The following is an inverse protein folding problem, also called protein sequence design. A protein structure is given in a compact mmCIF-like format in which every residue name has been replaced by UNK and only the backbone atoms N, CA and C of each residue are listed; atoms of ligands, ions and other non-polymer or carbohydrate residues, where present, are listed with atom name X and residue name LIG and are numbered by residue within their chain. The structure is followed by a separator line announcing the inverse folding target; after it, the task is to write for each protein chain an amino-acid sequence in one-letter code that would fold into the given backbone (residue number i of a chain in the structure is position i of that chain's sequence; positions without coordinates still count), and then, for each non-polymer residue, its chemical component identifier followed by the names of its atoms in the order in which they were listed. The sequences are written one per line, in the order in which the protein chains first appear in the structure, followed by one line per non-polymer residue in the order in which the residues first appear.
data_IF_226928802752
#
_entry.id   IF_226928802752
#
_cell.length_a   1.000
_cell.length_b   1.000
_cell.length_c   1.000
_cell.angle_alpha   90.00
_cell.angle_beta   90.00
_cell.angle_gamma   90.00
#
_symmetry.space_group_name_H-M   'P 1'
#
loop_
_entity.id
_entity.type
_entity.pdbx_description
1 polymer ?
#
# COMPACT_ATOMS: atom_id res chain seq x y z
N UNK A 1 14.94 -28.02 27.81
CA UNK A 1 14.28 -26.68 26.82
C UNK A 1 12.49 -26.86 27.01
N UNK A 2 11.59 -25.99 27.03
CA UNK A 2 10.17 -26.23 26.63
C UNK A 2 10.11 -26.77 25.84
N UNK A 3 9.49 -28.22 25.02
CA UNK A 3 9.24 -28.85 23.95
C UNK A 3 8.38 -28.57 23.36
N UNK A 4 7.75 -27.01 23.70
CA UNK A 4 6.20 -26.42 22.82
C UNK A 4 6.64 -24.47 22.68
N UNK A 5 8.15 -24.75 22.91
CA UNK A 5 8.44 -23.21 22.33
C UNK A 5 8.88 -23.11 20.79
N UNK A 6 8.10 -22.20 19.84
CA UNK A 6 8.46 -22.19 18.96
C UNK A 6 9.42 -21.72 18.73
N UNK A 7 10.89 -22.33 18.36
CA UNK A 7 12.49 -21.17 18.07
C UNK A 7 12.61 -20.88 16.72
N UNK A 8 13.05 -19.66 16.23
CA UNK A 8 13.54 -19.72 15.16
C UNK A 8 13.88 -20.97 14.12
N UNK A 9 14.56 -21.85 14.77
CA UNK A 9 15.19 -23.44 14.39
C UNK A 9 13.93 -24.13 13.70
N UNK A 10 12.54 -24.42 14.52
CA UNK A 10 11.59 -24.48 14.43
C UNK A 10 10.16 -24.28 14.11
N UNK A 11 10.37 -23.37 13.54
CA UNK A 11 9.22 -21.89 12.75
C UNK A 11 8.68 -22.65 11.79
N UNK A 12 9.42 -23.02 10.48
CA UNK A 12 9.40 -23.56 9.34
C UNK A 12 9.59 -25.01 9.61
N UNK A 13 8.68 -25.66 9.12
CA UNK A 13 8.87 -27.43 8.46
C UNK A 13 8.36 -28.15 7.50
N UNK A 14 6.99 -27.14 7.15
CA UNK A 14 6.47 -28.05 5.94
C UNK A 14 5.80 -26.57 4.97
N UNK A 15 4.88 -26.90 4.18
CA UNK A 15 3.87 -26.17 3.57
C UNK A 15 3.16 -24.81 4.27
N UNK A 16 2.07 -25.67 5.29
CA UNK A 16 1.14 -25.39 6.11
C UNK A 16 2.30 -24.26 7.11
N UNK A 17 3.28 -24.67 7.83
CA UNK A 17 4.10 -23.83 9.06
C UNK A 17 4.38 -22.42 7.89
N UNK A 18 5.27 -22.68 6.50
CA UNK A 18 5.66 -21.24 5.93
C UNK A 18 4.35 -20.60 5.37
N UNK A 19 2.96 -20.79 5.30
CA UNK A 19 1.89 -20.33 4.69
C UNK A 19 1.66 -19.38 5.80
N UNK A 20 1.57 -19.91 7.31
CA UNK A 20 1.26 -19.01 8.27
C UNK A 20 2.39 -17.91 8.95
N UNK A 21 3.62 -18.10 8.04
CA UNK A 21 4.31 -17.24 8.32
C UNK A 21 4.75 -15.94 7.59
N UNK A 22 4.30 -16.58 6.15
CA UNK A 22 3.92 -15.85 5.43
C UNK A 22 2.38 -14.79 5.31
N UNK A 23 1.61 -15.31 6.20
CA UNK A 23 0.61 -14.50 6.18
C UNK A 23 0.43 -13.88 7.88
N UNK A 24 2.00 -14.01 8.13
CA UNK A 24 2.05 -13.16 9.52
C UNK A 24 2.86 -11.82 8.71
N UNK A 25 3.32 -11.92 7.58
CA UNK A 25 4.00 -10.71 6.58
C UNK A 25 2.82 -10.12 6.34
N UNK A 26 1.76 -10.12 5.95
CA UNK A 26 0.71 -9.85 5.50
C UNK A 26 0.39 -9.06 6.51
N UNK A 27 -0.08 -9.65 8.13
CA UNK A 27 -0.94 -9.08 8.91
C UNK A 27 0.33 -8.16 9.59
N UNK A 28 1.50 -7.88 9.15
CA UNK A 28 2.34 -6.73 9.71
C UNK A 28 2.01 -5.36 8.70
N UNK A 29 1.42 -5.72 7.63
CA UNK A 29 0.71 -4.23 6.92
C UNK A 29 -0.05 -3.93 7.18
N UNK A 30 -0.91 -4.42 8.43
CA UNK A 30 -2.20 -3.93 8.72
C UNK A 30 -1.83 -3.69 10.45
N UNK A 31 -0.71 -3.31 10.70
CA UNK A 31 -1.02 -3.07 12.03
C UNK A 31 -1.02 -0.87 11.92
N UNK A 32 -1.48 -0.92 12.95
CA UNK A 32 -1.92 0.78 13.22
C UNK A 32 -1.18 1.26 12.76
N UNK A 33 0.18 1.48 12.84
CA UNK A 33 1.13 2.61 12.44
C UNK A 33 1.41 2.51 11.05
N UNK A 34 1.57 1.18 10.47
CA UNK A 34 1.56 1.26 9.17
C UNK A 34 0.24 1.59 8.36
N UNK A 35 -0.87 1.32 8.72
CA UNK A 35 -1.76 1.39 7.85
C UNK A 35 -2.40 2.48 7.86
N UNK A 36 -2.10 3.71 8.63
CA UNK A 36 -2.35 5.28 9.38
C UNK A 36 -1.65 6.30 8.52
N UNK A 37 -0.70 5.54 8.31
CA UNK A 37 0.22 6.77 7.44
C UNK A 37 0.07 7.18 6.36
N UNK A 38 -1.12 6.98 5.57
CA UNK A 38 -1.81 7.58 4.18
C UNK A 38 -2.59 8.72 4.98
N UNK A 39 -2.97 8.49 6.09
CA UNK A 39 -3.83 9.88 6.52
C UNK A 39 -2.90 11.08 7.03
N UNK A 40 -1.98 10.47 7.57
CA UNK A 40 -0.48 11.99 7.71
C UNK A 40 -0.40 12.10 6.80
N UNK A 41 -0.03 11.45 5.79
CA UNK A 41 0.71 12.55 4.47
C UNK A 41 -0.59 13.36 4.12
N UNK A 42 -1.69 12.77 4.11
CA UNK A 42 -2.71 13.59 3.31
C UNK A 42 -3.05 14.99 4.53
N UNK A 43 -2.90 14.98 5.97
CA UNK A 43 -2.67 16.06 6.77
C UNK A 43 -1.67 16.73 6.40
N UNK A 44 -0.61 16.56 6.46
CA UNK A 44 0.57 16.96 5.90
C UNK A 44 0.41 17.80 4.73
N UNK A 45 -0.19 16.80 3.52
CA UNK A 45 -0.51 17.40 2.28
C UNK A 45 -1.47 18.80 2.14
N UNK A 46 -2.40 18.78 3.69
CA UNK A 46 -3.47 19.90 3.39
C UNK A 46 -4.87 18.95 2.68
N UNK A 47 -4.43 17.96 2.56
CA UNK A 47 -5.49 17.32 1.96
C UNK A 47 -6.90 16.90 2.80
N UNK A 48 -6.25 16.24 3.94
CA UNK A 48 -7.26 16.01 5.38
C UNK A 48 -6.87 16.54 6.78
N UNK A 49 -7.77 16.51 7.61
CA UNK A 49 -7.59 16.79 8.73
C UNK A 49 -7.99 15.65 9.88
N UNK A 50 -6.83 15.23 10.74
CA UNK A 50 -6.98 14.12 11.47
C UNK A 50 -6.90 14.99 12.82
N UNK A 51 -8.53 14.17 13.18
CA UNK A 51 -9.41 14.55 14.61
C UNK A 51 -9.56 13.49 15.74
N UNK A 52 -9.05 13.99 17.08
CA UNK A 52 -9.90 12.85 17.92
C UNK A 52 -9.15 12.41 18.40
N UNK A 53 -8.62 10.87 19.04
CA UNK A 53 -7.28 10.20 19.57
C UNK A 53 -6.68 10.25 18.66
N UNK A 54 -6.37 10.63 17.62
CA UNK A 54 -5.23 11.23 16.47
C UNK A 54 -4.29 12.26 17.19
N UNK A 55 -4.85 13.41 17.64
CA UNK A 55 -4.44 13.80 18.14
C UNK A 55 -3.01 14.12 18.18
N UNK A 56 -2.14 13.67 19.11
CA UNK A 56 -0.63 13.32 18.76
C UNK A 56 -0.11 13.28 17.69
N UNK A 57 -1.08 13.80 16.67
CA UNK A 57 -0.65 13.78 15.43
C UNK A 57 -0.92 15.20 14.87
N UNK A 58 -0.95 16.26 15.91
CA UNK A 58 -1.16 17.86 15.56
C UNK A 58 0.29 18.14 14.78
N UNK A 59 1.16 17.68 14.83
CA UNK A 59 2.58 18.35 14.32
C UNK A 59 1.68 18.12 12.66
N UNK A 60 1.28 17.23 11.97
CA UNK A 60 1.18 16.65 10.53
C UNK A 60 -0.19 17.55 9.86
N UNK A 61 -1.54 18.08 10.91
CA UNK A 61 -2.23 19.01 10.00
C UNK A 61 -1.63 20.54 9.93
N UNK A 62 -0.60 20.86 10.83
CA UNK A 62 0.49 21.95 10.79
C UNK A 62 1.39 21.86 10.29
N UNK A 63 1.74 21.18 9.22
CA UNK A 63 3.00 20.92 8.71
C UNK A 63 4.87 21.22 9.39
N UNK A 64 4.22 20.34 11.05
CA UNK A 64 5.72 20.91 12.08
C UNK A 64 5.32 19.54 12.75
N UNK A 65 6.39 18.89 12.23
CA UNK A 65 6.29 17.12 12.31
C UNK A 65 7.43 17.05 13.47
N UNK A 66 7.68 16.77 14.56
CA UNK A 66 9.06 16.70 15.13
C UNK A 66 9.45 15.45 15.08
N UNK A 67 10.92 15.79 15.17
CA UNK A 67 11.79 14.39 14.45
C UNK A 67 11.59 13.28 15.43
N UNK A 68 11.06 13.28 16.75
CA UNK A 68 11.18 12.34 17.68
C UNK A 68 9.24 12.02 18.16
N UNK A 69 8.91 11.81 16.61
CA UNK A 69 7.41 11.60 16.15
C UNK A 69 7.10 10.24 16.60
N UNK A 70 6.54 9.79 17.28
CA UNK A 70 6.58 8.46 17.50
C UNK A 70 5.41 7.76 16.26
N UNK A 71 4.61 8.24 15.34
CA UNK A 71 4.42 7.83 14.25
C UNK A 71 5.42 7.62 13.20
N UNK A 72 6.54 8.59 13.37
CA UNK A 72 7.28 8.22 12.21
C UNK A 72 8.49 6.96 12.53
N UNK A 73 8.18 7.39 13.95
CA UNK A 73 9.26 6.05 14.66
C UNK A 73 8.37 4.45 14.28
N UNK A 74 7.43 4.63 14.68
CA UNK A 74 6.26 3.61 14.66
C UNK A 74 6.48 2.86 13.56
N UNK A 75 6.03 3.98 12.03
CA UNK A 75 6.23 3.66 10.92
C UNK A 75 7.63 2.97 10.39
N UNK A 76 8.73 3.79 10.51
CA UNK A 76 9.98 2.84 10.31
C UNK A 76 9.80 1.79 11.05
N UNK A 77 9.52 1.36 12.29
CA UNK A 77 10.29 0.41 12.55
C UNK A 77 9.39 -0.79 12.31
N UNK A 78 7.90 -0.10 11.91
CA UNK A 78 6.87 -1.60 11.03
C UNK A 78 7.21 -1.96 10.25
N UNK A 79 8.07 -0.81 8.92
CA UNK A 79 8.56 -1.11 8.01
C UNK A 79 9.99 -2.72 7.89
N UNK A 80 10.60 -2.01 8.40
CA UNK A 80 11.96 -2.78 9.24
C UNK A 80 11.23 -4.14 9.32
N UNK A 81 10.18 -4.50 9.95
CA UNK A 81 9.38 -5.81 10.93
C UNK A 81 8.86 -6.44 9.76
N UNK A 82 8.26 -5.90 8.53
CA UNK A 82 7.97 -6.10 7.34
C UNK A 82 9.17 -7.20 6.77
N UNK A 83 9.69 -6.22 6.61
CA UNK A 83 11.49 -6.41 5.80
C UNK A 83 12.23 -8.19 6.67
N UNK A 84 12.12 -7.69 7.87
CA UNK A 84 13.30 -8.43 8.62
C UNK A 84 11.88 -10.33 8.66
N UNK A 85 10.41 -10.34 9.15
CA UNK A 85 9.43 -11.30 8.64
C UNK A 85 9.48 -11.56 6.86
N UNK A 86 9.75 -10.93 5.94
CA UNK A 86 9.90 -11.65 5.04
C UNK A 86 11.30 -12.46 4.69
N UNK A 87 12.25 -11.58 5.05
CA UNK A 87 13.80 -12.31 5.24
C UNK A 87 13.65 -13.23 5.93
N UNK A 88 13.06 -13.96 6.99
CA UNK A 88 13.10 -14.85 7.82
C UNK A 88 12.41 -16.13 6.68
N UNK A 89 11.31 -15.77 6.24
CA UNK A 89 10.44 -16.23 5.15
C UNK A 89 11.11 -17.01 3.77
N UNK A 90 11.60 -16.06 3.26
CA UNK A 90 12.96 -16.68 2.33
C UNK A 90 14.09 -17.17 2.64
N UNK A 91 15.05 -16.95 3.83
CA UNK A 91 15.93 -17.55 3.97
C UNK A 91 15.91 -19.09 3.76
N UNK A 92 14.26 -19.28 5.19
CA UNK A 92 13.88 -20.55 5.79
C UNK A 92 13.58 -21.96 4.47
N UNK A 93 12.83 -20.64 3.16
CA UNK A 93 12.19 -21.42 1.78
C UNK A 93 13.53 -21.88 1.22
N UNK A 94 14.41 -21.17 1.29
CA UNK A 94 15.85 -21.20 0.38
C UNK A 94 16.70 -22.46 0.69
N UNK A 95 16.59 -22.35 2.67
CA UNK A 95 17.36 -23.14 2.93
C UNK A 95 16.65 -24.89 2.94
N UNK A 96 15.28 -24.98 2.63
CA UNK A 96 14.59 -26.28 1.98
C UNK A 96 14.11 -26.55 3.54
N UNK A 97 13.68 -26.29 4.63
CA UNK A 97 13.15 -26.25 5.72
C UNK A 97 11.52 -26.47 5.70
N UNK A 98 10.94 -26.22 4.29
CA UNK A 98 9.67 -26.58 4.45
C UNK A 98 9.56 -27.68 3.78
N UNK A 99 9.52 -29.21 4.51
CA UNK A 99 9.71 -30.52 4.03
C UNK A 99 8.44 -30.62 3.61
N UNK A 100 8.90 -31.17 1.58
CA UNK A 100 7.89 -31.32 0.99
C UNK A 100 6.86 -30.66 0.50
N UNK A 101 7.24 -28.92 -0.11
CA UNK A 101 6.65 -28.47 -0.44
C UNK A 101 6.94 -28.28 -1.93
N UNK A 102 5.86 -27.95 -2.51
CA UNK A 102 6.30 -28.26 -4.54
C UNK A 102 7.00 -26.93 -4.55
N UNK A 103 8.04 -27.09 -5.64
CA UNK A 103 9.23 -25.81 -5.98
C UNK A 103 7.98 -24.94 -6.43
N UNK A 104 7.23 -25.05 -7.16
CA UNK A 104 5.86 -23.67 -7.98
C UNK A 104 5.51 -23.40 -6.40
N UNK A 105 4.94 -23.89 -5.72
CA UNK A 105 4.68 -23.35 -4.59
C UNK A 105 5.62 -22.49 -3.47
N UNK A 106 6.95 -22.86 -3.59
CA UNK A 106 8.04 -22.28 -2.66
C UNK A 106 8.27 -20.77 -3.60
N UNK A 107 8.24 -20.93 -4.71
CA UNK A 107 8.54 -19.86 -5.58
C UNK A 107 7.37 -19.09 -5.32
N UNK A 108 6.11 -19.77 -5.43
CA UNK A 108 5.19 -18.42 -4.97
C UNK A 108 5.40 -17.69 -3.56
N UNK A 109 5.52 -18.38 -2.62
CA UNK A 109 5.39 -18.01 -1.02
C UNK A 109 6.83 -16.79 -1.17
N UNK A 110 8.10 -17.23 -2.13
CA UNK A 110 8.85 -16.15 -1.76
C UNK A 110 9.02 -14.94 -2.54
N UNK A 111 8.10 -15.09 -3.55
CA UNK A 111 7.50 -13.74 -4.16
C UNK A 111 6.80 -13.18 -4.01
N UNK A 112 6.05 -13.63 -3.14
CA UNK A 112 5.05 -13.03 -1.87
C UNK A 112 5.64 -12.12 -1.05
N UNK A 113 6.45 -12.78 -0.46
CA UNK A 113 7.69 -12.46 1.01
C UNK A 113 8.56 -10.77 0.06
N UNK A 114 9.49 -11.63 -1.37
CA UNK A 114 10.05 -10.46 -2.04
C UNK A 114 8.85 -9.03 -2.30
N UNK A 115 8.06 -9.15 -2.67
CA UNK A 115 6.99 -8.53 -2.70
C UNK A 115 6.68 -7.14 -1.28
N UNK A 116 6.60 -7.67 -0.33
CA UNK A 116 5.87 -7.14 -0.05
C UNK A 116 7.48 -6.42 1.29
N UNK A 117 8.54 -6.82 0.98
CA UNK A 117 9.97 -6.47 1.27
C UNK A 117 10.22 -5.52 0.02
N UNK A 118 9.55 -5.24 -1.14
CA UNK A 118 9.94 -4.45 -2.14
C UNK A 118 9.13 -3.38 -1.53
N UNK A 119 8.16 -3.28 -1.16
CA UNK A 119 6.80 -2.53 -0.97
C UNK A 119 7.10 -1.48 0.46
N UNK A 120 7.92 -1.94 1.34
CA UNK A 120 8.57 -2.12 2.62
C UNK A 120 9.55 -1.01 2.30
N UNK A 121 10.46 -1.20 1.35
CA UNK A 121 11.76 -0.59 1.46
C UNK A 121 11.06 0.67 0.39
N UNK A 122 10.23 0.01 -0.50
CA UNK A 122 9.91 1.74 -1.19
C UNK A 122 9.20 2.60 -0.25
N UNK A 123 8.43 2.00 0.47
CA UNK A 123 7.59 3.09 1.46
C UNK A 123 8.98 4.08 2.02
N UNK A 124 10.07 3.19 2.45
CA UNK A 124 10.73 3.71 3.14
C UNK A 124 11.52 4.84 2.67
N UNK A 125 12.60 4.47 1.69
CA UNK A 125 13.31 5.57 0.26
C UNK A 125 12.37 6.42 0.48
N UNK A 126 10.72 6.59 -0.18
CA UNK A 126 10.14 7.94 0.13
C UNK A 126 9.93 8.56 1.18
N UNK A 127 9.70 7.65 2.02
CA UNK A 127 9.27 8.61 3.42
C UNK A 127 10.53 9.05 4.27
N UNK A 128 11.67 8.84 3.90
CA UNK A 128 13.01 8.74 4.81
C UNK A 128 13.99 9.10 3.97
N UNK A 129 14.41 8.75 2.88
CA UNK A 129 15.43 9.46 1.99
C UNK A 129 15.18 9.83 0.94
N UNK A 130 16.45 10.58 0.76
CA UNK A 130 16.32 11.32 -0.54
C UNK A 130 16.04 11.03 -2.37
N UNK A 131 14.74 9.97 -1.68
CA UNK A 131 14.06 9.17 -3.09
C UNK A 131 14.03 9.68 -4.65
N UNK A 132 14.18 11.31 -4.64
CA UNK A 132 14.18 11.23 -6.06
C UNK A 132 15.61 12.38 -6.93
N UNK A 133 17.29 11.83 -5.89
CA UNK A 133 18.32 11.92 -6.37
C UNK A 133 18.94 10.50 -6.58
N UNK A 134 18.86 10.02 -7.37
CA UNK A 134 19.63 8.63 -7.05
C UNK A 134 20.67 8.74 -7.04
N UNK A 135 21.46 9.44 -7.09
CA UNK A 135 23.32 10.11 -6.92
C UNK A 135 23.34 10.31 -5.26
N UNK A 136 22.27 10.00 -4.54
CA UNK A 136 22.20 10.10 -2.75
C UNK A 136 22.86 9.29 -2.19
N UNK A 137 23.61 9.70 -1.44
CA UNK A 137 23.79 8.58 -0.30
C UNK A 137 23.10 8.75 1.10
N UNK A 138 21.47 9.31 0.74
CA UNK A 138 20.78 9.53 1.59
C UNK A 138 19.28 8.31 1.53
N UNK A 139 19.68 7.70 0.96
CA UNK A 139 18.84 6.33 0.65
C UNK A 139 18.22 5.64 2.36
N UNK A 140 18.20 4.62 2.47
CA UNK A 140 17.83 3.97 3.80
C UNK A 140 18.71 2.70 3.97
N UNK A 141 18.34 2.07 5.36
CA UNK A 141 19.20 0.75 5.61
C UNK A 141 19.12 -0.29 5.26
N UNK A 142 19.63 -1.30 4.30
CA UNK A 142 19.09 -2.43 3.30
C UNK A 142 20.16 -3.44 4.61
N UNK A 143 18.74 -4.29 4.77
CA UNK A 143 19.05 -5.67 5.53
C UNK A 143 17.94 -6.48 4.56
N UNK A 144 18.80 -7.50 4.02
CA UNK A 144 18.16 -8.56 3.31
C UNK A 144 18.48 -9.88 3.68
N UNK A 145 18.93 -10.03 4.73
CA UNK A 145 19.14 -10.90 6.01
C UNK A 145 18.36 -11.60 7.66
N UNK A 146 17.62 -12.26 7.71
CA UNK A 146 16.73 -12.38 8.78
C UNK A 146 18.06 -12.23 10.67
N UNK A 147 17.61 -11.22 10.91
CA UNK A 147 18.29 -10.84 11.76
C UNK A 147 17.43 -11.15 13.38
N UNK A 148 18.00 -11.63 14.47
CA UNK A 148 17.24 -10.98 16.15
C UNK A 148 17.97 -10.44 16.47
N UNK A 149 19.14 -9.20 15.94
CA UNK A 149 20.18 -8.09 16.20
C UNK A 149 19.96 -7.31 15.49
N UNK A 150 19.76 -6.24 15.95
CA UNK A 150 19.46 -4.70 15.44
C UNK A 150 20.66 -4.29 15.62
N UNK A 151 21.58 -4.55 15.09
CA UNK A 151 23.02 -3.19 14.92
C UNK A 151 23.31 -2.44 13.99
N UNK A 152 23.24 -1.29 14.86
CA UNK A 152 23.39 0.23 13.87
C UNK A 152 24.46 0.22 12.68
N UNK A 153 23.47 0.62 11.66
CA UNK A 153 24.12 0.55 10.26
C UNK A 153 24.15 1.87 9.37
N UNK A 154 25.44 1.95 8.38
CA UNK A 154 25.03 3.78 7.75
C UNK A 154 23.67 3.30 6.82
N UNK A 155 23.41 3.93 6.48
CA UNK A 155 22.17 4.35 5.29
C UNK A 155 23.05 3.57 3.53
N UNK A 156 22.48 2.61 3.24
CA UNK A 156 22.32 2.53 1.80
C UNK A 156 22.43 4.15 0.88
N UNK A 157 22.57 3.99 -0.07
CA UNK A 157 22.32 4.82 -1.21
C UNK A 157 21.48 4.90 -1.95
N UNK A 158 20.47 5.56 -2.39
CA UNK A 158 19.35 5.37 -2.49
C UNK A 158 19.24 4.93 -4.39
N UNK A 159 20.26 4.36 -4.93
CA UNK A 159 20.31 3.96 -6.12
C UNK A 159 20.75 2.52 -5.78
N UNK A 160 21.13 1.87 -4.73
CA UNK A 160 21.22 0.50 -3.93
C UNK A 160 19.78 0.10 -3.35
N UNK A 161 19.07 1.11 -2.48
CA UNK A 161 18.15 0.54 -2.25
C UNK A 161 16.91 0.88 -3.81
N UNK A 162 16.84 1.01 -4.58
CA UNK A 162 16.02 0.68 -6.01
C UNK A 162 16.42 -0.33 -6.58
N UNK A 163 17.74 0.05 -6.36
CA UNK A 163 18.32 -1.61 -7.01
C UNK A 163 17.48 -3.16 -6.56
N UNK A 164 17.76 -2.89 -4.96
CA UNK A 164 17.25 -4.28 -4.05
C UNK A 164 15.42 -4.35 -4.59
N UNK A 165 14.89 -3.22 -4.68
CA UNK A 165 13.70 -3.28 -4.66
C UNK A 165 13.31 -3.71 -6.44
N UNK A 166 13.94 -3.60 -7.29
CA UNK A 166 13.85 -3.85 -8.35
C UNK A 166 14.12 -5.25 -8.54
N UNK A 167 15.50 -5.84 -7.75
CA UNK A 167 15.56 -7.36 -7.97
C UNK A 167 14.05 -8.22 -6.85
N UNK A 168 13.74 -7.37 -6.33
CA UNK A 168 12.63 -8.32 -5.33
C UNK A 168 11.39 -8.36 -6.76
N UNK A 169 10.95 -6.99 -6.80
CA UNK A 169 9.83 -6.82 -7.97
C UNK A 169 9.92 -7.43 -9.33
N UNK A 170 10.93 -7.81 -9.61
CA UNK A 170 11.45 -8.45 -11.03
C UNK A 170 11.12 -9.98 -10.62
N UNK A 171 12.36 -10.64 -9.70
CA UNK A 171 11.60 -12.18 -9.36
C UNK A 171 10.30 -12.05 -9.06
N UNK A 172 9.38 -11.47 -8.42
CA UNK A 172 8.34 -11.92 -8.13
C UNK A 172 6.80 -11.30 -9.01
N UNK A 173 7.47 -10.61 -10.10
CA UNK A 173 6.37 -10.55 -11.40
C UNK A 173 6.85 -12.10 -12.13
N UNK A 174 8.21 -12.59 -12.26
CA UNK A 174 8.03 -13.69 -12.68
C UNK A 174 7.67 -15.20 -11.82
N UNK A 175 7.77 -15.19 -10.78
CA UNK A 175 7.42 -16.59 -10.54
C UNK A 175 6.23 -16.10 -9.26
N UNK A 176 5.37 -14.90 -9.04
CA UNK A 176 4.54 -14.64 -8.60
C UNK A 176 3.19 -15.58 -8.83
N UNK A 177 2.44 -16.11 -8.29
CA UNK A 177 1.49 -16.68 -8.83
C UNK A 177 0.19 -15.67 -9.29
N UNK A 178 -0.99 -16.22 -9.94
CA UNK A 178 -2.11 -15.51 -10.20
C UNK A 178 -3.21 -15.09 -9.36
N UNK A 179 -3.35 -13.98 -8.81
CA UNK A 179 -4.86 -14.38 -7.59
C UNK A 179 -5.98 -13.34 -8.48
N UNK A 180 -6.88 -14.13 -7.88
CA UNK A 180 -8.39 -13.43 -8.09
C UNK A 180 -8.34 -12.92 -7.04
N UNK A 181 -7.83 -13.07 -5.68
CA UNK A 181 -8.44 -12.05 -4.15
C UNK A 181 -7.30 -10.97 -4.59
N UNK A 182 -7.73 -9.66 -4.54
CA UNK A 182 -6.93 -8.50 -4.59
C UNK A 182 -6.27 -8.07 -3.22
N UNK A 183 -6.36 -9.58 -2.21
CA UNK A 183 -5.39 -8.69 -1.12
C UNK A 183 -4.21 -9.79 -0.87
N UNK A 184 -3.83 -10.43 -2.09
CA UNK A 184 -2.67 -11.20 -2.16
C UNK A 184 -1.96 -10.62 -3.44
N UNK A 185 -0.49 -10.41 -3.20
CA UNK A 185 0.50 -10.05 -4.23
C UNK A 185 1.09 -11.13 -5.30
N UNK A 186 0.20 -11.11 -5.82
CA UNK A 186 0.71 -12.13 -7.35
C UNK A 186 1.68 -11.33 -8.42
N UNK A 187 1.70 -11.90 -9.17
CA UNK A 187 2.95 -11.19 -10.60
C UNK A 187 2.49 -9.96 -11.04
N UNK A 188 0.64 -9.95 -11.32
CA UNK A 188 0.51 -8.66 -11.64
C UNK A 188 0.54 -7.38 -10.68
N UNK A 189 0.62 -7.77 -9.20
CA UNK A 189 0.48 -6.70 -8.58
C UNK A 189 2.13 -6.59 -8.19
N UNK A 190 2.94 -7.36 -8.53
CA UNK A 190 4.56 -7.27 -8.53
C UNK A 190 5.05 -6.29 -9.98
N UNK A 191 3.81 -6.27 -11.17
CA UNK A 191 4.52 -5.44 -12.31
C UNK A 191 3.64 -3.91 -12.40
N UNK A 192 2.70 -4.00 -11.22
CA UNK A 192 2.15 -2.99 -11.03
C UNK A 192 2.87 -2.07 -10.38
N UNK A 193 3.36 -2.49 -8.99
CA UNK A 193 4.63 -1.44 -8.67
C UNK A 193 5.58 -1.56 -8.87
N UNK A 194 6.15 -2.22 -9.90
CA UNK A 194 7.49 -1.85 -10.52
C UNK A 194 7.26 -1.09 -11.49
N UNK A 195 5.88 -0.79 -11.87
CA UNK A 195 6.07 0.37 -13.01
C UNK A 195 5.88 1.48 -12.38
N UNK A 196 5.30 1.70 -10.91
CA UNK A 196 5.40 2.76 -10.01
C UNK A 196 7.14 3.17 -10.07
N UNK A 197 7.84 2.23 -9.71
CA UNK A 197 9.52 2.46 -9.04
C UNK A 197 9.86 2.73 -10.44
N UNK A 198 9.86 2.51 -11.41
CA UNK A 198 10.18 2.97 -12.83
C UNK A 198 10.15 4.27 -13.19
N UNK A 199 8.63 4.89 -12.46
CA UNK A 199 8.48 6.16 -12.89
C UNK A 199 9.27 6.73 -11.70
N UNK A 200 9.31 6.80 -10.33
CA UNK A 200 10.37 7.46 -9.74
C UNK A 200 11.66 7.29 -10.25
N UNK A 201 12.29 6.22 -10.67
CA UNK A 201 13.38 6.52 -10.90
C UNK A 201 13.99 7.04 -12.10
N UNK A 202 12.82 8.03 -13.14
CA UNK A 202 13.00 8.31 -14.41
C UNK A 202 12.83 7.15 -15.20
N UNK A 203 13.06 5.96 -15.22
CA UNK A 203 13.06 4.78 -16.24
C UNK A 203 11.36 4.43 -16.87
N UNK A 204 11.13 6.18 -17.94
CA UNK A 204 10.01 6.05 -18.14
C UNK A 204 9.88 5.07 -19.27
N UNK A 205 10.19 4.77 -20.19
CA UNK A 205 10.94 3.57 -21.39
C UNK A 205 9.77 2.22 -20.55
N UNK A 206 10.17 2.03 -19.23
CA UNK A 206 10.10 0.87 -18.59
C UNK A 206 8.73 0.65 -18.20
N UNK A 207 8.41 1.70 -17.43
CA UNK A 207 7.42 2.13 -16.93
C UNK A 207 6.41 2.14 -17.67
N UNK A 208 6.11 2.77 -19.23
CA UNK A 208 5.43 2.34 -19.74
C UNK A 208 4.76 1.13 -20.20
N UNK A 209 6.19 0.78 -20.55
CA UNK A 209 5.89 -0.92 -20.72
C UNK A 209 5.22 -1.60 -19.83
N UNK A 210 5.45 -1.61 -18.68
CA UNK A 210 4.94 -2.50 -17.40
C UNK A 210 3.40 -2.15 -17.21
N UNK A 211 3.51 -1.00 -17.18
CA UNK A 211 1.80 0.06 -17.12
C UNK A 211 1.32 -1.12 -18.33
N UNK A 212 1.48 -0.88 -19.38
CA UNK A 212 0.81 -1.49 -20.92
C UNK A 212 0.16 -3.42 -20.54
N UNK A 213 1.34 -3.78 -20.27
CA UNK A 213 1.37 -5.09 -19.47
C UNK A 213 0.20 -5.45 -18.82
N UNK A 214 0.19 -4.48 -17.35
CA UNK A 214 -0.82 -4.49 -16.42
C UNK A 214 -2.69 -3.89 -16.93
N UNK A 215 -2.08 -2.63 -17.55
CA UNK A 215 -3.13 -2.38 -18.27
C UNK A 215 -3.92 -3.42 -19.37
N UNK A 216 -3.25 -4.28 -20.18
CA UNK A 216 -3.97 -5.16 -21.00
C UNK A 216 -4.13 -6.25 -20.29
N UNK A 217 -4.24 -6.49 -19.25
CA UNK A 217 -4.22 -8.00 -18.54
C UNK A 217 -5.35 -8.69 -18.46
N UNK A 218 -4.98 -10.25 -18.57
CA UNK A 218 -6.42 -10.70 -18.92
C UNK A 218 -6.41 -11.80 -17.94
N UNK A 219 -6.60 -11.29 -16.15
CA UNK A 219 -6.48 -11.30 -15.29
C UNK A 219 -8.02 -10.85 -14.40
N UNK A 220 -8.78 -10.31 -15.34
CA UNK A 220 -10.02 -9.91 -14.94
C UNK A 220 -9.68 -8.52 -14.65
N UNK A 221 -9.09 -7.46 -14.69
CA UNK A 221 -8.84 -6.37 -13.62
C UNK A 221 -9.25 -5.68 -14.68
N UNK A 222 -10.24 -4.61 -14.54
CA UNK A 222 -10.55 -3.55 -15.24
C UNK A 222 -11.50 -2.56 -14.33
N UNK A 223 -11.42 -1.72 -15.12
CA UNK A 223 -11.62 0.22 -14.40
C UNK A 223 -13.09 0.16 -14.30
N UNK A 224 -13.98 0.19 -12.89
CA UNK A 224 -14.93 0.50 -12.29
C UNK A 224 -15.58 1.14 -13.27
N UNK A 225 -17.05 1.25 -14.32
CA UNK A 225 -17.97 2.02 -14.74
C UNK A 225 -17.88 3.26 -13.33
N UNK A 226 -18.77 2.97 -12.28
CA UNK A 226 -18.79 3.82 -11.03
C UNK A 226 -17.90 4.16 -10.44
N UNK A 227 -17.43 5.62 -10.23
CA UNK A 227 -16.30 5.53 -9.25
C UNK A 227 -16.41 5.37 -7.65
N UNK A 228 -17.73 5.34 -7.74
CA UNK A 228 -17.60 4.77 -5.97
C UNK A 228 -18.19 3.46 -5.82
N UNK A 229 -18.34 2.26 -6.92
CA UNK A 229 -18.12 1.09 -6.96
C UNK A 229 -16.39 1.06 -6.27
N UNK A 230 -15.64 1.32 -6.45
CA UNK A 230 -14.22 0.85 -6.45
C UNK A 230 -14.28 0.69 -4.34
N UNK A 231 -14.99 2.08 -3.93
CA UNK A 231 -15.11 1.81 -2.40
C UNK A 231 -16.08 0.99 -1.94
N UNK A 232 -17.28 0.97 -2.46
CA UNK A 232 -18.02 -0.16 -2.00
C UNK A 232 -17.74 -1.35 -2.10
N UNK A 233 -17.14 -1.55 -3.03
CA UNK A 233 -16.56 -2.88 -3.34
C UNK A 233 -15.65 -3.57 -2.60
N UNK A 234 -15.15 -2.35 -1.74
CA UNK A 234 -13.91 -2.26 -1.20
C UNK A 234 -12.51 -3.34 -1.75
N UNK A 235 -11.77 -4.08 -0.89
CA UNK A 235 -10.69 -4.58 -1.74
C UNK A 235 -11.58 -6.07 -3.05
N UNK A 236 -13.25 -6.20 -3.04
CA UNK A 236 -12.99 -6.67 -4.65
C UNK A 236 -13.66 -6.06 -5.29
N UNK A 237 -13.37 -4.78 -5.63
CA UNK A 237 -13.12 -4.04 -6.70
C UNK A 237 -12.26 -4.58 -8.11
N UNK A 238 -13.25 -4.85 -9.26
CA UNK A 238 -11.83 -4.86 -10.44
C UNK A 238 -11.17 -4.25 -10.31
N UNK A 239 -11.09 -2.93 -10.14
CA UNK A 239 -10.14 -1.80 -9.88
C UNK A 239 -9.09 -1.88 -9.39
N UNK A 240 -9.40 -2.81 -8.08
CA UNK A 240 -8.30 -3.21 -7.30
C UNK A 240 -7.20 -3.94 -7.82
N UNK A 241 -5.73 -3.62 -7.56
CA UNK A 241 -4.76 -4.85 -7.74
C UNK A 241 -4.25 -5.01 -6.35
N UNK A 242 -4.50 -4.67 -6.07
CA UNK A 242 -3.25 -4.91 -4.21
C UNK A 242 -3.97 -3.87 -3.18
N UNK A 243 -4.78 -4.58 -2.48
CA UNK A 243 -5.45 -4.17 -1.03
C UNK A 243 -5.30 -4.89 0.49
N UNK A 244 -4.98 -4.15 1.24
CA UNK A 244 -5.08 -5.59 2.81
C UNK A 244 -6.71 -6.18 2.87
N UNK A 245 -6.57 -7.25 3.41
CA UNK A 245 -8.24 -7.65 3.67
C UNK A 245 -8.95 -7.01 5.07
N UNK A 246 -9.63 -6.76 4.64
CA UNK A 246 -10.71 -5.92 6.00
C UNK A 246 -11.80 -6.89 6.13
N UNK A 247 -11.82 -8.39 6.98
CA UNK A 247 -13.33 -8.90 7.13
C UNK A 247 -13.69 -8.26 8.34
N UNK A 248 -15.05 -8.71 8.41
CA UNK A 248 -15.90 -9.08 10.13
C UNK A 248 -14.66 -9.36 11.47
N UNK A 249 -14.01 -10.01 11.45
CA UNK A 249 -13.35 -10.97 12.43
C UNK A 249 -11.86 -10.62 12.12
N UNK A 250 -11.43 -9.80 11.28
CA UNK A 250 -10.13 -9.66 10.43
C UNK A 250 -9.32 -8.49 11.73
N UNK A 251 -8.03 -8.71 12.00
CA UNK A 251 -7.24 -8.17 12.38
C UNK A 251 -6.63 -6.69 11.29
N UNK A 252 -6.72 -5.12 12.09
CA UNK A 252 -7.19 -4.16 11.14
C UNK A 252 -8.17 -3.78 10.68
N UNK A 253 -9.17 -4.46 11.02
CA UNK A 253 -10.41 -3.75 10.54
C UNK A 253 -10.84 -2.66 11.74
N UNK A 254 -10.53 -2.70 12.76
CA UNK A 254 -10.84 -1.64 13.64
C UNK A 254 -10.18 -0.24 13.07
N UNK A 255 -8.86 -0.36 13.02
CA UNK A 255 -7.85 0.74 12.26
C UNK A 255 -7.99 1.16 11.24
N UNK A 256 -8.87 0.22 10.01
CA UNK A 256 -9.04 1.36 8.58
C UNK A 256 -10.81 1.65 8.86
N UNK A 257 -11.21 1.50 10.31
CA UNK A 257 -12.20 1.87 10.50
C UNK A 257 -12.80 3.23 10.77
N UNK A 258 -11.06 3.64 11.64
CA UNK A 258 -11.10 4.92 12.05
C UNK A 258 -10.73 5.68 10.92
N UNK A 259 -9.90 5.13 9.79
CA UNK A 259 -9.90 5.97 8.65
C UNK A 259 -11.14 6.98 8.30
N UNK A 260 -12.14 6.06 8.25
CA UNK A 260 -13.77 6.89 8.09
C UNK A 260 -14.04 7.73 8.71
N UNK A 261 -13.49 8.45 9.66
CA UNK A 261 -13.33 9.70 10.77
C UNK A 261 -12.61 10.90 10.62
N UNK A 262 -11.28 10.55 9.18
CA UNK A 262 -10.69 11.49 8.80
C UNK A 262 -12.00 12.75 8.03
N UNK A 263 -11.67 13.43 7.74
CA UNK A 263 -12.14 14.74 6.46
C UNK A 263 -11.50 15.75 6.11
N UNK A 264 -11.39 15.82 4.99
CA UNK A 264 -10.97 16.48 4.05
C UNK A 264 -11.25 17.36 4.15
N UNK A 265 -9.92 18.53 4.45
CA UNK A 265 -10.04 19.77 4.27
C UNK A 265 -10.45 20.48 4.12
N UNK A 266 -11.05 22.23 4.76
CA UNK A 266 -11.47 22.99 3.67
C UNK A 266 -11.20 23.34 2.45
N UNK A 267 -9.73 23.16 2.34
CA UNK A 267 -9.02 23.92 0.81
C UNK A 267 -9.53 23.06 0.14
N UNK A 268 -9.63 21.48 0.08
CA UNK A 268 -9.93 20.22 -0.91
C UNK A 268 -11.23 20.46 -1.19
N UNK A 269 -12.04 20.43 -0.08
CA UNK A 269 -13.42 21.02 -0.18
C UNK A 269 -13.92 22.35 -1.25
N UNK A 270 -13.26 22.87 -0.85
CA UNK A 270 -13.66 24.13 -1.65
C UNK A 270 -13.54 24.01 -3.08
N UNK A 271 -11.93 23.47 -3.35
CA UNK A 271 -11.58 23.50 -4.59
C UNK A 271 -12.58 22.52 -5.53
N UNK A 272 -12.94 21.39 -4.51
CA UNK A 272 -13.89 20.26 -5.04
C UNK A 272 -15.24 20.55 -5.47
N UNK A 273 -15.92 21.72 -4.66
CA UNK A 273 -17.13 22.63 -4.81
C UNK A 273 -17.13 22.75 -5.81
N UNK A 274 -15.55 23.83 -6.24
CA UNK A 274 -15.59 24.39 -7.40
C UNK A 274 -15.55 24.23 -8.73
N UNK A 275 -15.14 22.89 -8.84
CA UNK A 275 -15.11 21.90 -10.00
C UNK A 275 -16.87 21.34 -10.00
N UNK A 276 -17.31 21.31 -9.14
CA UNK A 276 -19.09 20.91 -9.14
C UNK A 276 -19.55 21.45 -9.85
N UNK A 277 -19.72 21.59 -10.79
CA UNK A 277 -21.02 22.86 -11.58
C UNK A 277 -22.75 22.80 -10.24
N UNK A 278 -23.28 24.03 -11.04
CA UNK A 278 -24.37 24.10 -10.33
C UNK A 278 -25.79 24.19 -11.35
N UNK A 279 -26.63 23.28 -11.22
CA UNK A 279 -27.63 23.16 -11.88
C UNK A 279 -28.48 24.63 -11.85
N UNK A 280 -29.81 24.88 -12.82
CA UNK A 280 -30.15 25.88 -12.74
C UNK A 280 -31.19 25.97 -11.63
N UNK A 281 -31.44 25.37 -10.59
CA UNK A 281 -32.13 25.37 -9.04
C UNK A 281 -31.10 25.57 -8.14
N UNK A 282 -30.18 25.58 -8.81
CA UNK A 282 -28.42 25.62 -7.65
C UNK A 282 -28.20 24.14 -7.02
N UNK A 283 -28.83 23.53 -7.09
CA UNK A 283 -28.17 22.28 -6.70
C UNK A 283 -26.90 21.94 -7.42
N UNK A 284 -26.49 21.25 -7.15
CA UNK A 284 -24.94 20.73 -7.72
C UNK A 284 -25.10 19.80 -8.54
N UNK A 285 -24.43 20.13 -9.75
CA UNK A 285 -24.27 19.28 -11.01
C UNK A 285 -24.47 17.99 -11.25
N UNK A 286 -25.22 17.13 -11.73
CA UNK A 286 -24.97 15.75 -11.92
C UNK A 286 -24.92 15.26 -13.20
N UNK A 287 -24.34 15.96 -14.09
CA UNK A 287 -24.40 16.05 -15.67
C UNK A 287 -24.11 17.56 -16.45
N UNK A 288 -23.52 17.28 -17.28
CA UNK A 288 -22.74 18.06 -18.35
C UNK A 288 -21.47 18.84 -17.81
N UNK A 289 -21.08 20.00 -18.58
CA UNK A 289 -19.59 20.84 -17.77
C UNK A 289 -19.32 20.72 -16.82
N UNK A 290 -18.80 20.63 -16.14
CA UNK A 290 -18.45 20.63 -14.35
C UNK A 290 -18.84 19.47 -13.46
N UNK A 291 -19.45 19.05 -14.27
CA UNK A 291 -19.75 17.08 -13.63
C UNK A 291 -18.80 16.55 -13.34
N UNK A 292 -17.72 16.08 -12.51
CA UNK A 292 -16.81 15.22 -11.94
C UNK A 292 -17.07 14.37 -10.75
N UNK A 293 -17.32 13.08 -11.10
CA UNK A 293 -18.36 12.29 -10.12
C UNK A 293 -17.43 12.06 -8.78
N UNK A 294 -16.19 11.93 -9.08
CA UNK A 294 -14.57 11.60 -7.88
C UNK A 294 -15.15 13.21 -7.08
N UNK A 295 -15.21 14.56 -7.80
CA UNK A 295 -15.36 15.49 -6.47
C UNK A 295 -16.57 15.45 -5.75
N UNK A 296 -17.86 14.94 -6.57
CA UNK A 296 -19.14 14.93 -6.06
C UNK A 296 -19.38 13.64 -4.98
N UNK A 297 -19.00 12.55 -5.36
CA UNK A 297 -18.48 11.69 -4.41
C UNK A 297 -17.80 11.30 -3.24
N UNK A 298 -16.42 11.72 -3.31
CA UNK A 298 -15.39 12.03 -2.38
C UNK A 298 -15.13 13.03 -1.65
N UNK A 299 -15.14 14.49 -2.30
CA UNK A 299 -14.16 15.77 -1.61
C UNK A 299 -14.76 16.70 -1.86
N UNK A 300 -16.45 16.94 -2.14
CA UNK A 300 -17.18 18.19 -2.31
C UNK A 300 -17.84 18.07 -0.49
N UNK A 301 -18.86 19.43 -0.67
CA UNK A 301 -19.42 19.39 0.11
C UNK A 301 -20.98 18.87 0.09
N UNK A 302 -21.15 18.06 -1.00
CA UNK A 302 -22.02 17.47 -0.58
C UNK A 302 -22.12 15.74 -0.97
N UNK A 303 -20.91 15.24 -0.36
CA UNK A 303 -20.38 14.56 0.42
C UNK A 303 -21.76 13.65 1.50
N UNK A 304 -22.45 13.25 1.30
CA UNK A 304 -23.07 13.27 2.42
C UNK A 304 -23.23 12.12 3.86
N UNK A 305 -23.61 11.98 4.80
CA UNK A 305 -24.19 11.36 5.30
C UNK A 305 -22.65 11.54 6.75
N UNK A 306 -22.83 10.92 8.15
CA UNK A 306 -22.29 11.07 9.33
C UNK A 306 -20.50 11.05 8.74
N UNK A 307 -20.39 10.60 7.87
CA UNK A 307 -18.66 10.13 7.29
C UNK A 307 -18.88 11.50 5.75
N UNK A 308 -17.97 12.55 5.93
CA UNK A 308 -17.87 13.04 5.06
C UNK A 308 -16.42 12.64 3.86
N UNK A 309 -16.29 11.17 4.12
CA UNK A 309 -14.97 10.77 3.22
C UNK A 309 -15.95 9.37 2.83
N UNK A 310 -16.58 9.96 1.44
CA UNK A 310 -16.62 8.77 0.51
C UNK A 310 -15.82 7.78 0.06
N UNK A 311 -14.89 7.66 0.14
CA UNK A 311 -13.87 6.68 0.11
C UNK A 311 -13.83 6.02 1.05
N UNK A 312 -14.06 5.75 2.34
CA UNK A 312 -13.85 5.05 3.31
C UNK A 312 -15.58 4.82 4.30
N UNK A 313 -16.48 4.32 3.23
CA UNK A 313 -18.15 4.56 3.46
C UNK A 313 -18.90 3.40 4.39
N UNK A 314 -17.53 2.57 4.69
CA UNK A 314 -18.46 1.40 6.50
C UNK A 314 -17.51 2.26 7.38
N UNK A 315 -18.26 2.68 7.81
CA UNK A 315 -18.31 3.07 9.45
C UNK A 315 -18.58 2.29 10.75
N UNK A 316 -19.20 1.18 10.42
CA UNK A 316 -19.73 0.06 11.46
C UNK A 316 -18.64 -1.04 11.25
N UNK A 317 -18.63 -1.83 12.72
CA UNK A 317 -17.36 -3.09 12.49
C UNK A 317 -18.55 -3.81 12.59
N UNK A 318 -19.08 -4.04 12.49
CA UNK A 318 -20.75 -5.08 12.41
C UNK A 318 -20.93 -5.20 11.13
N UNK A 319 -20.44 -4.53 9.84
CA UNK A 319 -20.48 -4.38 8.54
C UNK A 319 -20.01 -6.13 8.12
N UNK A 320 -20.32 -6.55 6.75
CA UNK A 320 -19.72 -7.45 6.48
C UNK A 320 -18.34 -6.78 6.03
N UNK A 321 -18.30 -5.98 5.18
CA UNK A 321 -16.94 -5.12 4.65
C UNK A 321 -16.66 -4.44 5.33
N UNK A 322 -15.30 -4.00 5.28
CA UNK A 322 -14.54 -2.76 5.71
C UNK A 322 -13.54 -2.04 4.90
N UNK A 323 -13.63 -1.16 5.49
CA UNK A 323 -12.77 -0.30 4.46
C UNK A 323 -11.31 -0.99 4.06
N UNK A 324 -10.70 -0.78 3.45
CA UNK A 324 -9.10 -0.92 3.09
C UNK A 324 -8.25 0.38 2.81
N UNK A 325 -7.10 0.04 2.80
CA UNK A 325 -6.24 0.91 1.86
C UNK A 325 -5.85 0.27 0.44
N UNK A 326 -5.99 1.05 -0.59
CA UNK A 326 -5.61 0.89 -1.55
C UNK A 326 -4.56 1.29 -2.15
N UNK A 327 -3.36 0.51 -2.37
CA UNK A 327 -2.26 0.43 -2.15
C UNK A 327 -1.73 0.51 -3.91
N UNK A 328 -2.63 -0.57 -4.87
CA UNK A 328 -2.41 -0.26 -6.14
C UNK A 328 -4.02 -0.31 -6.73
N UNK A 329 -4.24 0.89 -7.47
CA UNK A 329 -5.59 0.20 -8.06
C UNK A 329 -4.79 0.65 -9.69
N UNK A 330 -5.76 0.03 -10.91
CA UNK A 330 -5.52 0.13 -12.28
C UNK A 330 -5.45 1.83 -12.98
N UNK A 331 -6.74 2.37 -12.32
CA UNK A 331 -6.36 4.01 -12.61
C UNK A 331 -5.26 4.83 -12.41
N UNK A 332 -4.41 4.39 -11.06
CA UNK A 332 -3.10 5.02 -10.80
C UNK A 332 -1.97 4.18 -12.07
N UNK A 333 -2.14 2.98 -13.00
CA UNK A 333 -1.43 2.57 -13.78
C UNK A 333 -1.48 3.55 -14.93
N UNK A 334 -2.83 3.84 -15.40
CA UNK A 334 -2.79 4.35 -16.36
C UNK A 334 -2.02 5.37 -16.05
N UNK A 335 -3.02 6.90 -15.36
CA UNK A 335 -1.38 7.59 -14.98
C UNK A 335 -0.09 7.34 -14.87
N UNK A 336 0.05 6.49 -14.66
CA UNK A 336 1.76 6.10 -14.59
C UNK A 336 2.36 5.78 -16.20
N UNK A 337 1.29 5.43 -16.99
CA UNK A 337 1.95 5.24 -18.39
C UNK A 337 1.67 6.66 -18.89
N UNK A 338 0.57 7.61 -18.52
CA UNK A 338 0.28 8.80 -19.49
C UNK A 338 1.44 9.50 -19.07
N UNK A 339 2.12 9.58 -17.57
CA UNK A 339 3.25 10.69 -16.98
C UNK A 339 4.29 10.17 -17.63
N UNK A 340 4.66 8.73 -17.63
CA UNK A 340 5.68 8.20 -18.21
C UNK A 340 5.87 8.82 -19.72
N UNK A 341 4.69 8.36 -20.28
CA UNK A 341 4.36 8.98 -22.01
C UNK A 341 5.07 10.79 -22.26
N UNK A 342 4.62 10.99 -21.27
CA UNK A 342 4.56 12.61 -21.49
C UNK A 342 5.95 13.00 -20.80
N UNK A 343 6.66 12.33 -20.43
CA UNK A 343 8.12 12.73 -19.81
C UNK A 343 9.63 11.76 -21.25
N UNK A 344 8.93 10.65 -21.71
CA UNK A 344 9.79 10.01 -22.71
C UNK A 344 10.05 11.01 -23.98
#
# INVERSE_FOLDING_TARGET
EPVNKLTTENTIRDEASAQLVLNGVYSLGKAFDVSFFPLHLAAYGNEGVITGFMSGSTGFNVNDVPVNNTFLSNLYNGQYKIINSANFLIQELEAGKAIGIAEDKKLSMISEAKFQRAFAYFNLVRYFGEFYDLNSDKGVVLRTTFSNEFEAQARNSVKEVYNQIEEDLLFASQNGPIYIDHFYSGSLASKALLAKVYLYEGKYAEASALADEVIFNDEGYVLEAEYSAIFKNSFNSSEVIFAPFTGPDQEGKTNMQQVSRTTYSQTLKSLADAQVGTDNDGSLATTGSGYDPRFQYAYSSATKGSNSNGKYPFLDNLQSQGNTLYHLRLGEIYLIKAEAEARS
#
